data_IF_313142747059
#
_entry.id   IF_313142747059
#
_cell.length_a   1.000
_cell.length_b   1.000
_cell.length_c   1.000
_cell.angle_alpha   90.00
_cell.angle_beta   90.00
_cell.angle_gamma   90.00
#
_symmetry.space_group_name_H-M   'P 1'
#
loop_
_entity.id
_entity.type
_entity.pdbx_description
1 polymer ?
#
# COMPACT_ATOMS: atom_id res chain seq x y z
N UNK A 1 28.35 7.76 17.55
CA UNK A 1 28.10 8.28 16.59
C UNK A 1 27.11 7.16 15.59
N UNK A 2 25.85 6.99 16.23
CA UNK A 2 24.90 6.06 15.38
C UNK A 2 24.59 6.38 14.18
N UNK A 3 25.24 5.39 13.01
CA UNK A 3 25.51 5.19 11.75
C UNK A 3 23.58 5.09 11.50
N UNK A 4 23.14 5.65 11.01
CA UNK A 4 21.67 5.50 10.49
C UNK A 4 22.08 4.19 9.29
N UNK A 5 21.78 3.17 9.32
CA UNK A 5 21.68 2.46 8.15
C UNK A 5 20.61 2.48 7.37
N UNK A 6 20.62 2.72 6.23
CA UNK A 6 19.56 3.26 5.31
C UNK A 6 19.10 1.55 4.71
N UNK A 7 17.69 0.90 5.45
CA UNK A 7 17.53 -0.11 4.85
C UNK A 7 16.83 -0.25 3.44
N UNK A 8 16.83 -1.44 3.06
CA UNK A 8 16.31 -1.78 1.83
C UNK A 8 14.89 -1.32 1.79
N UNK A 9 14.29 -1.52 2.97
CA UNK A 9 12.59 -1.19 2.91
C UNK A 9 12.60 0.15 3.00
N UNK A 10 13.53 1.03 3.78
CA UNK A 10 13.31 2.32 3.45
C UNK A 10 13.62 3.58 2.62
N UNK A 11 14.25 2.60 1.57
CA UNK A 11 14.54 2.53 0.00
C UNK A 11 13.29 2.47 -1.05
N UNK A 12 12.61 1.14 -0.69
CA UNK A 12 11.27 0.57 -1.24
C UNK A 12 9.77 1.89 -1.00
N UNK A 13 9.68 2.01 0.82
CA UNK A 13 8.36 3.05 0.66
C UNK A 13 8.89 4.23 0.47
N UNK A 14 10.31 5.15 0.04
CA UNK A 14 10.53 6.81 -0.84
C UNK A 14 10.21 6.10 -2.33
N UNK A 15 10.23 4.99 -2.75
CA UNK A 15 10.12 4.90 -4.46
C UNK A 15 8.66 5.12 -4.59
N UNK A 16 8.03 3.80 -3.28
CA UNK A 16 6.84 4.11 -3.41
C UNK A 16 6.00 5.64 -3.32
N UNK A 17 6.24 6.16 -2.06
CA UNK A 17 6.19 7.68 -2.10
C UNK A 17 6.41 9.01 -3.04
N UNK A 18 7.52 8.64 -3.86
CA UNK A 18 7.60 9.38 -5.00
C UNK A 18 6.75 9.06 -5.93
N UNK A 19 6.49 8.00 -6.50
CA UNK A 19 5.17 7.10 -7.30
C UNK A 19 4.18 7.69 -7.10
N UNK A 20 3.39 7.86 -5.80
CA UNK A 20 1.77 8.28 -5.55
C UNK A 20 2.23 9.69 -5.56
N UNK A 21 3.71 10.43 -5.21
CA UNK A 21 3.28 12.06 -5.54
C UNK A 21 3.24 12.45 -6.69
N UNK A 22 3.97 11.70 -7.72
CA UNK A 22 3.56 11.71 -9.10
C UNK A 22 2.06 11.67 -9.33
N UNK A 23 1.62 10.67 -9.57
CA UNK A 23 0.29 10.12 -9.42
C UNK A 23 -0.77 11.12 -9.12
N UNK A 24 -0.49 11.63 -8.00
CA UNK A 24 -1.30 12.83 -7.19
C UNK A 24 -1.21 14.45 -8.45
N UNK A 25 0.08 14.69 -8.28
CA UNK A 25 0.09 15.59 -9.56
C UNK A 25 -0.32 15.43 -10.47
N UNK A 26 -0.16 14.21 -11.52
CA UNK A 26 -0.76 14.26 -12.63
C UNK A 26 -2.53 14.49 -12.59
N UNK A 27 -2.70 13.67 -11.65
CA UNK A 27 -4.15 13.75 -11.58
C UNK A 27 -4.66 15.04 -11.36
N UNK A 28 -4.13 16.13 -10.52
CA UNK A 28 -4.84 17.23 -10.38
C UNK A 28 -3.85 18.64 -10.67
N UNK A 29 -4.08 18.76 -12.73
CA UNK A 29 -3.25 19.95 -12.84
C UNK A 29 -2.85 21.42 -12.15
N UNK A 30 -4.06 21.59 -11.65
CA UNK A 30 -4.52 22.97 -10.53
C UNK A 30 -2.69 22.39 -9.61
N UNK A 31 -2.73 21.75 -9.23
CA UNK A 31 -1.15 21.44 -8.36
C UNK A 31 0.13 21.50 -9.01
N UNK A 32 0.73 22.12 -8.75
CA UNK A 32 2.21 22.39 -9.41
C UNK A 32 3.32 21.70 -8.25
N UNK A 33 4.38 21.32 -8.40
CA UNK A 33 5.32 21.21 -7.49
C UNK A 33 5.54 22.51 -6.61
N UNK A 34 5.72 23.66 -7.63
CA UNK A 34 5.97 24.72 -7.07
C UNK A 34 4.69 25.52 -6.09
N UNK A 35 3.55 25.07 -6.18
CA UNK A 35 1.99 25.29 -5.49
C UNK A 35 2.39 24.37 -4.33
N UNK A 36 2.60 23.38 -4.21
CA UNK A 36 3.02 22.11 -3.11
C UNK A 36 4.21 22.45 -2.15
N UNK A 37 4.92 23.16 -3.01
CA UNK A 37 6.50 23.25 -2.13
C UNK A 37 6.28 24.39 -1.05
N UNK A 38 5.39 25.14 -1.65
CA UNK A 38 4.70 26.41 -0.82
C UNK A 38 4.00 26.01 0.13
N UNK A 39 2.85 25.77 -0.46
CA UNK A 39 1.89 24.66 1.06
C UNK A 39 2.33 23.96 2.16
N UNK A 40 3.56 23.13 1.36
CA UNK A 40 4.42 22.61 2.96
C UNK A 40 5.43 23.05 3.14
N UNK A 41 5.66 24.35 2.73
CA UNK A 41 6.92 25.16 3.63
C UNK A 41 7.54 24.20 3.37
N UNK A 42 7.97 24.51 1.95
CA UNK A 42 9.41 23.43 1.53
C UNK A 42 10.13 23.93 0.41
N UNK A 43 11.51 23.74 0.09
CA UNK A 43 11.95 23.84 -0.71
C UNK A 43 11.43 23.62 -2.29
N UNK A 44 11.59 24.42 -3.06
CA UNK A 44 10.76 23.36 -4.60
C UNK A 44 11.35 22.52 -5.28
N UNK A 45 13.03 22.77 -4.83
CA UNK A 45 14.20 21.88 -5.44
C UNK A 45 14.13 20.05 -4.38
N UNK A 46 13.17 20.43 -3.10
CA UNK A 46 13.13 19.22 -2.44
C UNK A 46 11.69 18.28 -2.57
N UNK A 47 10.62 18.62 -3.53
CA UNK A 47 9.70 18.09 -4.55
C UNK A 47 9.87 17.59 -5.46
N UNK A 48 10.67 18.14 -6.13
CA UNK A 48 11.46 17.91 -7.37
C UNK A 48 12.52 16.71 -7.43
N UNK A 49 13.26 16.72 -5.97
CA UNK A 49 14.38 16.04 -6.03
C UNK A 49 13.68 14.98 -5.63
N UNK A 50 12.10 14.64 -5.10
CA UNK A 50 11.74 13.77 -4.30
C UNK A 50 11.27 12.72 -5.77
N UNK A 51 10.55 13.55 -6.94
CA UNK A 51 9.54 12.81 -7.88
C UNK A 51 11.06 12.53 -9.24
N UNK A 52 11.79 13.41 -8.75
CA UNK A 52 12.53 12.84 -9.86
C UNK A 52 13.61 11.12 -9.47
N UNK A 53 13.73 10.91 -8.18
CA UNK A 53 14.18 9.84 -7.70
C UNK A 53 16.04 10.06 -7.33
N UNK A 54 15.94 11.78 -7.66
CA UNK A 54 17.42 12.30 -6.66
C UNK A 54 17.69 12.24 -5.51
N UNK A 55 16.52 12.12 -4.74
CA UNK A 55 16.51 12.06 -2.92
C UNK A 55 16.70 10.88 -2.74
N UNK A 56 17.59 9.78 -2.83
CA UNK A 56 17.21 8.38 -2.23
C UNK A 56 16.40 8.10 -1.07
N UNK A 57 16.35 8.88 -0.11
CA UNK A 57 15.45 8.85 1.35
C UNK A 57 14.98 10.02 1.30
N UNK A 58 14.10 10.43 1.04
CA UNK A 58 13.22 11.98 1.98
C UNK A 58 12.71 11.84 3.48
N UNK A 59 13.40 12.78 4.06
CA UNK A 59 12.81 12.46 5.84
C UNK A 59 11.33 12.15 6.23
N UNK A 60 11.00 11.21 7.05
CA UNK A 60 9.58 11.25 7.08
C UNK A 60 8.80 12.52 7.85
N UNK A 61 9.32 13.69 8.54
CA UNK A 61 9.14 14.69 8.58
C UNK A 61 8.73 15.38 7.23
N UNK A 62 9.65 15.72 6.11
CA UNK A 62 9.23 16.24 4.56
C UNK A 62 8.27 15.01 3.85
N UNK A 63 7.88 13.98 4.33
CA UNK A 63 6.92 13.06 3.54
C UNK A 63 5.42 13.53 4.40
N UNK A 64 5.34 13.58 5.42
CA UNK A 64 4.53 14.35 6.51
C UNK A 64 3.65 15.64 6.22
N UNK A 65 4.91 16.37 5.53
CA UNK A 65 4.96 17.89 5.47
C UNK A 65 3.58 17.86 4.30
N UNK A 66 4.75 17.16 3.02
CA UNK A 66 3.75 16.97 1.44
C UNK A 66 2.57 16.81 2.19
N UNK A 67 2.00 15.30 2.41
CA UNK A 67 0.98 14.55 2.67
C UNK A 67 -0.09 15.77 3.06
N UNK A 68 0.31 16.36 4.83
CA UNK A 68 -0.76 17.32 5.38
C UNK A 68 -0.60 18.42 3.91
N UNK A 69 0.48 19.27 2.70
CA UNK A 69 -0.41 19.95 2.34
C UNK A 69 -0.89 19.70 0.84
N UNK A 70 -1.13 18.30 0.94
CA UNK A 70 -2.26 17.35 0.23
C UNK A 70 -3.80 17.25 0.88
N UNK A 71 -3.74 17.97 2.35
CA UNK A 71 -4.80 17.51 3.33
C UNK A 71 -5.03 16.13 3.40
N UNK A 72 -3.70 15.67 3.86
CA UNK A 72 -3.77 13.84 4.14
C UNK A 72 -2.76 13.87 5.26
N UNK A 73 -3.12 12.30 5.83
CA UNK A 73 -2.15 12.00 6.82
C UNK A 73 -1.17 11.06 5.87
N UNK A 74 0.16 11.16 6.38
CA UNK A 74 1.05 10.13 5.71
C UNK A 74 0.81 8.80 5.40
N UNK A 75 -0.23 8.20 6.25
CA UNK A 75 -0.98 6.80 5.96
C UNK A 75 -2.18 7.09 5.05
N UNK A 76 -2.79 7.68 5.10
CA UNK A 76 -3.69 8.16 4.20
C UNK A 76 -3.37 7.88 2.75
N UNK A 77 -2.31 8.75 2.89
CA UNK A 77 -1.27 9.31 1.22
C UNK A 77 -0.85 7.80 0.81
N UNK A 78 -0.03 7.20 1.90
CA UNK A 78 0.90 6.21 1.96
C UNK A 78 -0.37 4.48 1.74
N UNK A 79 -1.34 4.93 2.11
CA UNK A 79 -2.66 3.35 1.83
C UNK A 79 -2.29 3.43 0.18
N UNK A 80 -2.42 1.75 -0.22
CA UNK A 80 -2.54 1.29 -1.20
C UNK A 80 -3.89 1.88 -2.06
N UNK A 81 -3.62 1.75 -3.57
CA UNK A 81 -4.91 2.17 -3.94
C UNK A 81 -6.27 1.70 -3.88
N UNK A 82 -7.10 1.96 -2.79
CA UNK A 82 -8.01 1.42 -2.60
C UNK A 82 -9.32 1.54 -3.27
N UNK A 83 -9.71 0.21 -4.18
CA UNK A 83 -10.75 0.16 -4.70
C UNK A 83 -12.09 0.66 -3.73
N UNK A 84 -13.17 1.18 -4.97
CA UNK A 84 -14.53 1.50 -4.17
C UNK A 84 -14.99 0.77 -3.15
N UNK A 85 -14.36 -0.88 -3.62
CA UNK A 85 -15.31 -1.92 -2.96
C UNK A 85 -14.07 -1.93 -1.53
N UNK A 86 -12.59 -1.88 -1.65
CA UNK A 86 -12.06 -2.14 -0.37
C UNK A 86 -11.86 -0.89 0.62
N UNK A 87 -12.50 0.55 -0.20
CA UNK A 87 -13.03 1.50 0.83
C UNK A 87 -14.28 1.12 1.55
N UNK A 88 -15.36 0.81 0.94
CA UNK A 88 -16.70 0.06 1.35
C UNK A 88 -16.26 -1.14 2.16
N UNK A 89 -15.49 -1.81 2.37
CA UNK A 89 -15.17 -2.83 3.03
C UNK A 89 -14.87 -2.18 4.42
N UNK A 90 -13.36 -1.48 4.65
CA UNK A 90 -13.13 -0.35 5.79
C UNK A 90 -14.05 0.30 6.49
N UNK A 91 -15.27 1.07 5.69
CA UNK A 91 -16.07 1.27 6.06
C UNK A 91 -16.95 0.69 7.05
N UNK A 92 -17.22 -0.58 6.62
CA UNK A 92 -18.50 -1.57 6.84
C UNK A 92 -17.10 -2.31 8.52
N UNK A 93 -16.06 -2.36 8.29
CA UNK A 93 -15.46 -3.01 9.31
C UNK A 93 -15.20 -1.97 10.49
N UNK A 94 -15.15 -0.85 10.39
CA UNK A 94 -14.74 -0.24 11.27
C UNK A 94 -16.50 -0.04 12.59
N UNK A 95 -17.46 -0.24 11.66
CA UNK A 95 -18.90 -0.24 12.22
C UNK A 95 -18.91 -1.40 13.09
N UNK A 96 -18.40 -2.41 12.76
CA UNK A 96 -18.60 -3.68 13.68
C UNK A 96 -17.82 -3.83 15.26
N UNK A 97 -18.56 -4.61 16.10
CA UNK A 97 -18.15 -4.53 17.11
C UNK A 97 -16.42 -5.57 17.09
N UNK A 98 -16.15 -6.07 18.09
CA UNK A 98 -14.73 -6.98 17.94
C UNK A 98 -14.32 -8.09 17.72
N UNK A 99 -15.86 -8.77 17.53
CA UNK A 99 -16.24 -10.25 17.71
C UNK A 99 -16.37 -10.26 16.35
N UNK A 100 -17.15 -9.75 15.77
CA UNK A 100 -17.71 -9.31 14.29
C UNK A 100 -16.55 -9.45 13.34
N UNK A 101 -15.26 -8.80 13.71
CA UNK A 101 -14.28 -8.23 13.08
C UNK A 101 -13.37 -9.08 13.03
N UNK A 102 -13.41 -10.18 14.46
CA UNK A 102 -12.38 -11.32 14.63
C UNK A 102 -12.99 -12.62 13.60
N UNK A 103 -14.58 -12.74 13.80
CA UNK A 103 -15.21 -13.38 12.73
C UNK A 103 -14.62 -13.08 11.09
N UNK A 104 -15.21 -12.28 10.58
CA UNK A 104 -14.94 -11.63 9.53
C UNK A 104 -13.24 -11.99 9.21
N UNK A 105 -11.91 -11.78 10.01
CA UNK A 105 -10.64 -12.07 9.55
C UNK A 105 -10.40 -13.56 9.60
N UNK A 106 -11.02 -14.39 10.02
CA UNK A 106 -10.87 -15.63 9.88
C UNK A 106 -11.55 -16.54 9.19
N UNK A 107 -12.34 -15.80 8.13
CA UNK A 107 -13.90 -15.94 6.69
C UNK A 107 -12.39 -15.78 6.06
N UNK A 108 -12.30 -14.03 5.99
CA UNK A 108 -11.20 -14.14 5.02
C UNK A 108 -9.72 -14.66 4.99
N UNK A 109 -9.55 -15.53 5.80
CA UNK A 109 -8.30 -16.10 5.88
C UNK A 109 -8.56 -17.31 5.72
N UNK A 110 -9.67 -18.03 5.74
CA UNK A 110 -9.60 -19.45 5.39
C UNK A 110 -10.44 -19.08 3.81
N UNK A 111 -10.76 -18.30 3.29
CA UNK A 111 -11.17 -18.02 1.70
C UNK A 111 -10.06 -18.05 0.67
N UNK A 112 -8.47 -16.86 1.09
CA UNK A 112 -7.41 -16.99 0.99
C UNK A 112 -6.89 -18.53 0.84
N UNK A 113 -6.24 -18.80 2.23
CA UNK A 113 -6.02 -20.52 1.78
C UNK A 113 -6.74 -21.32 1.26
N UNK A 114 -8.19 -21.07 0.80
CA UNK A 114 -9.10 -22.41 -0.17
C UNK A 114 -8.21 -21.71 -1.73
N UNK A 115 -8.48 -20.20 -2.12
CA UNK A 115 -8.16 -19.96 -3.27
C UNK A 115 -6.40 -19.95 -3.78
N UNK A 116 -5.82 -20.10 -2.35
CA UNK A 116 -4.29 -20.83 -2.71
C UNK A 116 -4.45 -22.19 -2.87
N UNK A 117 -5.13 -23.25 -2.45
CA UNK A 117 -5.10 -24.29 -3.31
C UNK A 117 -5.71 -24.59 -4.77
N UNK A 118 -5.18 -24.92 -5.56
CA UNK A 118 -5.56 -25.07 -6.90
C UNK A 118 -6.55 -26.55 -6.55
N UNK A 119 -7.68 -26.88 -7.05
CA UNK A 119 -8.53 -27.52 -6.77
C UNK A 119 -8.31 -28.72 -7.63
N UNK A 120 -7.24 -28.59 -9.18
CA UNK A 120 -7.08 -30.01 -10.35
C UNK A 120 -5.74 -30.05 -10.07
N UNK A 121 -5.12 -30.43 -8.81
CA UNK A 121 -4.78 -31.89 -8.13
C UNK A 121 -5.39 -33.14 -7.60
N UNK A 122 -6.38 -33.33 -7.90
CA UNK A 122 -7.02 -35.00 -7.44
C UNK A 122 -5.98 -35.79 -7.70
N UNK A 123 -5.47 -36.56 -7.18
CA UNK A 123 -4.85 -37.65 -7.14
C UNK A 123 -5.60 -39.03 -8.01
N UNK A 124 -5.15 -38.84 -8.94
CA UNK A 124 -5.51 -39.65 -9.66
C UNK A 124 -5.74 -41.30 -8.99
N UNK A 125 -7.00 -41.66 -8.86
CA UNK A 125 -7.61 -42.97 -8.77
C UNK A 125 -6.96 -43.95 -8.99
N UNK A 126 -5.70 -44.69 -8.20
CA UNK A 126 -4.70 -45.52 -8.85
C UNK A 126 -5.46 -46.50 -7.51
N UNK A 127 -6.30 -47.34 -8.18
CA UNK A 127 -6.88 -48.52 -7.28
C UNK A 127 -6.59 -49.43 -8.30
N UNK A 128 -5.98 -50.31 -8.82
CA UNK A 128 -5.89 -51.70 -9.49
C UNK A 128 -7.12 -52.78 -8.95
N UNK A 129 -8.14 -52.73 -10.18
CA UNK A 129 -8.43 -54.04 -9.98
C UNK A 129 -7.80 -54.68 -11.37
N UNK A 130 -6.96 -55.92 -11.48
CA UNK A 130 -7.90 -57.33 -12.24
C UNK A 130 -7.61 -58.56 -11.49
N UNK A 131 -9.15 -58.90 -11.08
CA UNK A 131 -9.49 -60.28 -11.37
C UNK A 131 -8.64 -60.99 -9.95
N UNK A 132 -9.61 -61.63 -9.17
CA UNK A 132 -9.04 -63.13 -8.27
C UNK A 132 -10.77 -63.94 -8.78
N UNK A 133 -10.39 -65.15 -8.81
CA UNK A 133 -9.09 -66.69 -9.31
C UNK A 133 -9.46 -66.91 -10.29
#
# INVERSE_FOLDING_TARGET
MSNNRITETDIEINREFAKKLEEHLAANPELTPASLAVKAGLDNSAIRGIIAGRSKVPKLSTMVKISQALGLTLEEFMAGPRTPEELYIVRLVARLPVRERLQLLGYAQALDAYTGRSPLEDPAENQQSPHRP
#
